data_IF_554600284884
#
_entry.id   IF_554600284884
#
_cell.length_a   1.000
_cell.length_b   1.000
_cell.length_c   1.000
_cell.angle_alpha   90.00
_cell.angle_beta   90.00
_cell.angle_gamma   90.00
#
_symmetry.space_group_name_H-M   'P 1'
#
loop_
_entity.id
_entity.type
_entity.pdbx_description
1 polymer ?
#
# COMPACT_ATOMS: atom_id res chain seq x y z
N UNK A 1 -26.78 -10.88 -17.91
CA UNK A 1 -26.10 -9.23 -18.39
C UNK A 1 -24.86 -9.95 -17.64
N UNK A 2 -23.47 -9.58 -19.23
CA UNK A 2 -22.32 -9.64 -18.64
C UNK A 2 -21.40 -8.63 -18.11
N UNK A 3 -20.92 -9.04 -16.57
CA UNK A 3 -20.99 -7.97 -15.56
C UNK A 3 -19.32 -7.96 -16.58
N UNK A 4 -19.35 -6.51 -16.74
CA UNK A 4 -18.31 -5.19 -17.15
C UNK A 4 -16.74 -5.97 -16.79
N UNK A 5 -15.65 -5.01 -17.08
CA UNK A 5 -14.31 -5.20 -16.36
C UNK A 5 -14.48 -4.93 -15.31
N UNK A 6 -14.30 -5.38 -14.26
CA UNK A 6 -14.15 -4.27 -12.39
C UNK A 6 -13.20 -3.36 -12.70
N UNK A 7 -13.83 -2.46 -11.90
CA UNK A 7 -13.12 -0.65 -12.25
C UNK A 7 -12.44 -0.51 -10.74
N UNK A 8 -11.26 -0.19 -10.75
CA UNK A 8 -10.72 0.37 -8.99
C UNK A 8 -10.83 1.81 -9.60
N UNK A 9 -11.32 2.42 -8.59
CA UNK A 9 -10.77 3.43 -8.29
C UNK A 9 -9.75 3.75 -7.37
N UNK A 10 -8.55 4.61 -7.75
CA UNK A 10 -7.19 4.42 -7.48
C UNK A 10 -6.41 5.81 -7.28
N UNK A 11 -5.63 5.82 -6.41
CA UNK A 11 -4.77 7.01 -6.31
C UNK A 11 -3.38 6.60 -5.97
N UNK A 12 -2.04 7.11 -6.86
CA UNK A 12 -0.93 6.19 -7.43
C UNK A 12 -0.16 6.08 -6.61
N UNK A 13 -0.31 7.12 -5.14
CA UNK A 13 0.60 7.27 -4.32
C UNK A 13 -0.15 6.38 -3.11
N UNK A 14 -0.88 6.05 -2.86
CA UNK A 14 -1.84 5.33 -1.62
C UNK A 14 -1.16 4.04 -1.69
N UNK A 15 -0.77 3.83 -0.21
CA UNK A 15 -0.62 2.73 0.16
C UNK A 15 -1.82 1.40 0.49
N UNK A 16 -3.42 2.04 0.37
CA UNK A 16 -4.75 1.51 0.54
C UNK A 16 -4.58 1.13 -1.00
N UNK A 17 -4.34 1.77 -2.40
CA UNK A 17 -4.79 1.13 -3.60
C UNK A 17 -3.70 0.54 -3.80
N UNK A 18 -3.02 0.43 -3.38
CA UNK A 18 -1.75 -0.22 -3.82
C UNK A 18 -1.71 -1.82 -3.69
N UNK A 19 -2.56 -2.26 -2.02
CA UNK A 19 -2.55 -3.35 -1.82
C UNK A 19 -4.10 -4.29 -3.05
N UNK A 20 -4.71 -3.42 -3.08
CA UNK A 20 -5.51 -4.28 -4.12
C UNK A 20 -5.45 -3.75 -5.67
N UNK A 21 -4.11 -3.05 -5.95
CA UNK A 21 -3.30 -3.90 -7.29
C UNK A 21 -2.62 -4.69 -6.64
N UNK A 22 -1.95 -5.15 -5.57
CA UNK A 22 -1.02 -6.36 -5.76
C UNK A 22 -1.85 -7.33 -5.82
N UNK A 23 -3.17 -7.31 -5.14
CA UNK A 23 -4.42 -8.53 -4.71
C UNK A 23 -4.71 -9.25 -6.69
N UNK A 24 -5.37 -7.49 -6.91
CA UNK A 24 -5.55 -8.22 -8.55
C UNK A 24 -4.75 -8.30 -9.32
N UNK A 25 -3.35 -8.39 -9.10
CA UNK A 25 -2.27 -8.82 -9.87
C UNK A 25 -1.89 -10.47 -9.88
N UNK A 26 -1.85 -10.85 -8.72
CA UNK A 26 -1.31 -11.82 -8.08
C UNK A 26 -2.78 -13.29 -8.66
N UNK A 27 -3.97 -12.45 -8.61
CA UNK A 27 -4.93 -12.93 -8.68
C UNK A 27 -5.41 -12.91 -10.19
N UNK A 28 -4.54 -12.68 -11.06
CA UNK A 28 -4.50 -12.36 -12.77
C UNK A 28 -5.58 -11.75 -13.17
N UNK A 29 -6.54 -10.71 -12.45
CA UNK A 29 -7.61 -10.02 -12.67
C UNK A 29 -7.38 -9.10 -13.44
N UNK A 30 -8.14 -9.22 -14.78
CA UNK A 30 -8.09 -7.22 -15.63
C UNK A 30 -9.26 -6.56 -15.12
N UNK A 31 -8.38 -5.18 -15.02
CA UNK A 31 -9.15 -4.36 -14.39
C UNK A 31 -9.00 -2.76 -15.14
N UNK A 32 -10.15 -1.91 -15.06
CA UNK A 32 -9.40 -0.53 -15.32
C UNK A 32 -9.59 0.09 -14.22
N UNK A 33 -8.48 1.02 -14.55
CA UNK A 33 -8.28 2.43 -13.11
C UNK A 33 -8.62 3.24 -13.19
N UNK A 34 -9.59 3.96 -12.66
CA UNK A 34 -9.94 5.05 -12.79
C UNK A 34 -9.38 6.30 -11.45
N UNK A 35 -8.46 7.07 -11.84
CA UNK A 35 -7.56 7.91 -11.07
C UNK A 35 -8.65 9.07 -10.15
N UNK A 36 -8.11 8.72 -9.04
CA UNK A 36 -8.77 9.83 -7.83
C UNK A 36 -7.38 10.71 -7.02
N UNK A 37 -7.54 11.76 -7.57
CA UNK A 37 -6.40 12.69 -7.05
C UNK A 37 -6.97 13.12 -5.86
N UNK A 38 -5.82 13.52 -5.01
CA UNK A 38 -6.37 13.33 -3.58
C UNK A 38 -6.09 14.50 -3.21
N UNK A 39 -4.84 15.25 -3.93
CA UNK A 39 -4.06 16.43 -3.64
C UNK A 39 -4.68 17.77 -4.31
N UNK A 40 -4.83 17.54 -5.78
CA UNK A 40 -5.48 18.55 -6.85
C UNK A 40 -6.84 18.97 -6.38
N UNK A 41 -7.04 20.09 -6.80
CA UNK A 41 -8.46 20.59 -6.51
C UNK A 41 -8.87 20.90 -5.06
N UNK A 42 -7.82 20.43 -4.00
CA UNK A 42 -8.47 19.88 -2.74
C UNK A 42 -8.81 18.76 -2.10
N UNK A 43 -9.15 17.78 -3.58
CA UNK A 43 -8.76 16.15 -3.34
C UNK A 43 -9.96 15.87 -4.49
N UNK A 44 -10.31 15.18 -5.34
CA UNK A 44 -11.41 14.40 -6.07
C UNK A 44 -12.05 13.70 -5.11
N UNK A 45 -11.74 13.38 -4.73
CA UNK A 45 -12.31 12.22 -3.02
C UNK A 45 -13.67 13.07 -2.50
N UNK A 46 -13.62 14.46 -2.84
CA UNK A 46 -14.30 15.25 -1.82
C UNK A 46 -15.62 15.52 -2.85
N UNK A 47 -15.55 14.97 -4.11
CA UNK A 47 -16.26 15.28 -5.24
C UNK A 47 -17.72 14.63 -4.82
N UNK A 48 -18.88 14.89 -5.39
CA UNK A 48 -20.07 14.89 -4.94
C UNK A 48 -20.37 13.16 -5.62
N UNK A 49 -19.69 13.18 -6.71
CA UNK A 49 -19.66 11.77 -7.84
C UNK A 49 -18.77 10.68 -6.85
N UNK A 50 -17.83 10.67 -6.39
CA UNK A 50 -17.11 10.02 -5.61
C UNK A 50 -17.60 9.85 -4.41
N UNK A 51 -18.27 10.67 -4.00
CA UNK A 51 -18.89 10.81 -2.24
C UNK A 51 -19.95 10.00 -2.10
N UNK A 52 -20.94 9.47 -3.06
CA UNK A 52 -22.20 8.85 -3.64
C UNK A 52 -21.16 7.13 -4.30
N UNK A 53 -20.24 7.14 -4.12
CA UNK A 53 -19.57 6.05 -4.25
C UNK A 53 -19.24 5.65 -3.43
N UNK A 54 -18.15 6.35 -2.78
CA UNK A 54 -17.58 5.76 -1.30
C UNK A 54 -17.81 6.91 -0.64
N UNK A 55 -18.63 6.89 0.62
CA UNK A 55 -19.18 7.86 1.98
C UNK A 55 -17.80 8.28 2.44
N UNK A 56 -16.81 7.32 2.88
CA UNK A 56 -15.68 7.75 3.44
C UNK A 56 -14.70 8.49 2.72
N UNK A 57 -15.29 8.88 1.83
CA UNK A 57 -14.19 9.62 0.61
C UNK A 57 -12.71 9.20 0.77
N UNK A 58 -12.39 7.93 0.57
CA UNK A 58 -11.13 7.67 0.58
C UNK A 58 -11.19 6.50 -0.71
N UNK A 59 -9.67 6.56 -1.28
CA UNK A 59 -9.34 5.49 -2.24
C UNK A 59 -8.49 3.75 -1.48
N UNK A 60 -8.88 2.99 -2.25
CA UNK A 60 -9.60 2.38 -2.96
C UNK A 60 -11.03 2.24 -2.94
N UNK A 61 -11.89 2.33 -4.08
CA UNK A 61 -12.79 1.70 -4.06
C UNK A 61 -12.97 0.81 -5.26
N UNK A 62 -13.71 -0.76 -5.45
CA UNK A 62 -13.60 -1.21 -6.75
C UNK A 62 -15.28 -1.73 -6.73
N UNK A 63 -15.37 -1.37 -7.88
CA UNK A 63 -16.75 -1.95 -8.76
C UNK A 63 -16.17 -3.33 -9.32
N UNK A 64 -17.35 -4.67 -8.83
CA UNK A 64 -16.65 -6.13 -9.36
C UNK A 64 -18.20 -6.89 -8.97
N UNK A 65 -18.76 -7.33 -9.79
CA UNK A 65 -19.37 -8.36 -9.61
C UNK A 65 -21.00 -7.87 -9.46
N UNK A 66 -21.22 -6.68 -9.87
CA UNK A 66 -22.36 -5.77 -9.48
C UNK A 66 -22.56 -5.17 -8.25
N UNK A 67 -21.49 -5.16 -7.71
CA UNK A 67 -21.61 -4.31 -6.68
C UNK A 67 -20.22 -3.32 -6.59
N UNK A 68 -20.38 -2.38 -5.34
CA UNK A 68 -18.89 -1.74 -4.84
C UNK A 68 -18.76 -1.91 -3.88
N UNK A 69 -17.29 -2.09 -3.35
CA UNK A 69 -17.02 -2.55 -2.03
C UNK A 69 -15.60 -1.34 -1.94
N UNK A 70 -16.37 -0.65 -0.66
CA UNK A 70 -14.79 0.08 -0.07
C UNK A 70 -14.07 -0.57 0.98
N UNK A 71 -12.57 -0.52 1.38
CA UNK A 71 -12.00 -0.42 2.34
C UNK A 71 -10.95 -1.62 1.84
N UNK A 72 -10.10 -1.63 1.85
CA UNK A 72 -8.88 -2.28 0.97
C UNK A 72 -8.99 -3.97 1.66
N UNK A 73 -8.65 -4.14 2.74
CA UNK A 73 -9.19 -5.51 3.42
C UNK A 73 -10.37 -6.13 2.79
N UNK A 74 -11.39 -5.56 2.81
CA UNK A 74 -12.86 -6.06 2.77
C UNK A 74 -12.60 -6.63 1.38
N UNK A 75 -11.83 -5.42 0.31
CA UNK A 75 -12.05 -5.99 -1.34
C UNK A 75 -10.92 -7.05 -1.25
N UNK A 76 -9.69 -7.48 -0.25
CA UNK A 76 -8.99 -8.31 -0.60
C UNK A 76 -9.46 -9.86 -0.44
N UNK A 77 -10.47 -9.80 0.78
CA UNK A 77 -11.25 -11.22 1.40
C UNK A 77 -12.12 -10.97 0.06
N UNK A 78 -12.76 -10.58 -0.17
CA UNK A 78 -14.19 -10.49 -1.31
C UNK A 78 -13.25 -11.43 -2.35
N UNK A 79 -12.04 -10.63 -2.53
CA UNK A 79 -11.04 -11.43 -4.17
C UNK A 79 -10.71 -12.80 -3.59
N UNK A 80 -10.35 -12.86 -2.47
CA UNK A 80 -9.64 -14.26 -2.13
C UNK A 80 -11.15 -15.24 -1.82
N UNK A 81 -12.31 -14.66 -1.63
CA UNK A 81 -13.88 -15.90 -1.60
C UNK A 81 -13.90 -16.28 -2.78
N UNK A 82 -13.79 -14.99 -3.55
CA UNK A 82 -14.62 -15.64 -4.88
C UNK A 82 -13.60 -16.22 -6.17
N UNK A 83 -12.50 -15.49 -5.97
CA UNK A 83 -11.67 -16.10 -6.64
C UNK A 83 -10.53 -16.91 -5.74
N UNK A 84 -10.38 -18.41 -5.18
CA UNK A 84 -9.75 -18.66 -4.74
C UNK A 84 -8.73 -19.16 -4.98
N UNK A 85 -7.97 -19.53 -6.28
CA UNK A 85 -7.02 -19.75 -6.86
C UNK A 85 -5.89 -18.38 -7.65
N UNK A 86 -4.82 -17.74 -7.16
CA UNK A 86 -4.10 -18.24 -6.68
C UNK A 86 -4.39 -18.22 -5.22
N UNK A 87 -4.32 -18.39 -4.04
CA UNK A 87 -4.98 -18.59 -2.65
C UNK A 87 -3.46 -17.27 -2.18
N UNK A 88 -4.54 -16.15 -1.46
CA UNK A 88 -3.61 -15.34 -0.69
C UNK A 88 -3.45 -15.27 0.68
N UNK A 89 -4.50 -16.19 1.06
CA UNK A 89 -4.43 -16.56 2.31
C UNK A 89 -3.85 -18.04 2.82
N UNK A 90 -3.05 -18.47 4.03
CA UNK A 90 -2.98 -19.77 4.11
C UNK A 90 -4.03 -20.46 4.28
N UNK A 91 -4.55 -22.04 4.37
CA UNK A 91 -5.37 -22.80 4.97
C UNK A 91 -5.50 -22.71 6.02
N UNK A 92 -4.33 -22.92 6.99
CA UNK A 92 -4.04 -23.38 8.37
C UNK A 92 -4.89 -22.19 8.89
N UNK A 93 -5.80 -21.76 9.68
CA UNK A 93 -6.86 -21.24 10.43
C UNK A 93 -5.83 -20.34 11.12
N UNK A 94 -4.82 -20.86 12.18
CA UNK A 94 -4.25 -20.26 13.40
C UNK A 94 -3.00 -19.20 11.96
N UNK A 95 -2.53 -19.90 11.11
CA UNK A 95 -1.66 -18.92 9.85
C UNK A 95 -2.45 -17.70 9.38
N UNK A 96 -3.66 -18.17 9.21
CA UNK A 96 -4.87 -17.07 8.94
C UNK A 96 -4.90 -16.05 10.14
N UNK A 97 -4.95 -16.08 11.29
CA UNK A 97 -5.31 -15.50 12.11
C UNK A 97 -3.97 -14.69 12.01
N UNK A 98 -2.98 -15.27 12.17
CA UNK A 98 -1.71 -14.43 12.13
C UNK A 98 -1.33 -13.42 10.86
N UNK A 99 -1.97 -13.99 9.64
CA UNK A 99 -1.90 -13.08 8.95
C UNK A 99 -2.80 -11.92 8.75
N UNK A 100 -4.26 -11.82 9.26
CA UNK A 100 -4.95 -10.86 10.03
C UNK A 100 -4.69 -10.03 10.90
N UNK A 101 -3.78 -10.42 11.99
CA UNK A 101 -3.65 -9.57 13.07
C UNK A 101 -2.14 -8.87 12.44
N UNK A 102 -1.72 -9.32 11.26
CA UNK A 102 -0.43 -8.64 10.95
C UNK A 102 -0.89 -7.29 9.98
N UNK A 103 -2.16 -7.44 9.00
CA UNK A 103 -2.60 -6.81 8.08
C UNK A 103 -3.49 -5.77 8.92
N UNK A 104 -4.27 -6.60 9.97
CA UNK A 104 -5.16 -5.08 10.96
C UNK A 104 -4.01 -4.40 11.90
N UNK A 105 -2.77 -4.53 12.15
CA UNK A 105 -1.71 -3.71 12.75
C UNK A 105 -1.20 -2.90 11.91
N UNK A 106 -0.87 -3.06 10.66
CA UNK A 106 -0.74 -2.47 9.59
C UNK A 106 -1.83 -1.29 9.02
N UNK A 107 -3.25 -2.13 8.81
CA UNK A 107 -4.45 -1.08 8.11
C UNK A 107 -5.23 0.04 9.04
N UNK A 108 -5.22 -0.82 10.26
CA UNK A 108 -5.51 0.19 11.57
C UNK A 108 -5.33 0.34 12.54
N UNK A 109 -3.55 0.36 12.92
CA UNK A 109 -2.80 0.55 13.83
C UNK A 109 -1.63 1.67 12.91
N UNK A 110 -1.71 1.29 11.88
CA UNK A 110 -0.23 2.37 11.36
C UNK A 110 -1.09 3.33 10.41
N UNK A 111 -1.42 2.67 9.43
CA UNK A 111 -1.67 3.60 7.78
C UNK A 111 -3.02 4.64 8.54
N UNK A 112 -3.87 4.16 9.45
CA UNK A 112 -4.83 5.95 9.26
C UNK A 112 -4.05 7.13 10.17
N UNK A 113 -3.23 6.49 11.28
CA UNK A 113 -2.83 7.74 12.03
C UNK A 113 -1.97 8.24 11.15
N UNK A 114 -1.13 8.46 10.15
CA UNK A 114 -0.30 9.29 9.10
C UNK A 114 -1.31 9.11 7.62
N UNK A 115 -3.13 8.85 8.02
CA UNK A 115 -3.54 9.83 6.62
C UNK A 115 -3.22 10.68 5.86
N UNK A 116 -3.68 11.36 4.96
CA UNK A 116 -3.57 12.71 5.01
C UNK A 116 -4.25 13.56 5.26
N UNK A 117 -5.86 13.06 5.59
CA UNK A 117 -7.13 13.60 6.36
C UNK A 117 -6.29 13.71 7.91
N UNK A 118 -6.13 12.94 8.13
CA UNK A 118 -5.19 13.34 9.62
C UNK A 118 -4.33 14.12 9.88
N UNK A 119 -3.19 14.00 9.51
CA UNK A 119 -2.18 15.07 8.95
C UNK A 119 -2.40 16.10 8.67
N UNK A 120 -3.11 16.77 8.10
CA UNK A 120 -4.00 17.99 7.73
C UNK A 120 -4.32 18.81 9.37
N UNK A 121 -5.17 17.91 9.87
CA UNK A 121 -5.06 17.87 11.47
C UNK A 121 -4.37 18.30 12.38
N UNK A 122 -3.15 17.35 12.47
CA UNK A 122 -1.94 17.84 12.99
C UNK A 122 -1.23 18.46 12.30
N UNK A 123 -1.34 19.55 11.80
CA UNK A 123 -0.69 20.84 10.86
C UNK A 123 0.72 20.55 10.61
N UNK A 124 0.96 21.62 9.66
CA UNK A 124 2.06 21.34 8.87
C UNK A 124 3.75 21.43 9.71
N UNK A 125 3.44 21.74 11.02
CA UNK A 125 4.50 21.78 11.83
C UNK A 125 4.53 20.09 12.27
N UNK A 126 3.97 19.79 13.11
CA UNK A 126 4.06 18.51 13.61
C UNK A 126 3.86 16.94 12.81
N UNK A 127 3.27 17.48 11.21
CA UNK A 127 2.83 16.10 10.51
C UNK A 127 3.83 15.41 10.53
N UNK A 128 5.15 15.61 10.47
CA UNK A 128 6.58 14.40 10.11
C UNK A 128 6.47 13.68 11.50
N UNK A 129 6.71 14.51 12.42
CA UNK A 129 7.01 14.03 13.61
C UNK A 129 6.00 12.87 13.98
N UNK A 130 4.37 13.33 14.13
CA UNK A 130 3.42 12.53 14.19
C UNK A 130 3.73 11.28 13.11
N UNK A 131 3.54 11.72 11.78
CA UNK A 131 3.87 10.37 11.23
C UNK A 131 4.96 8.98 11.18
N UNK A 132 6.02 10.02 11.11
CA UNK A 132 7.67 9.16 11.85
C UNK A 132 7.20 8.06 13.46
N UNK A 133 6.62 9.01 14.56
CA UNK A 133 5.90 8.27 15.57
C UNK A 133 4.89 7.28 15.67
N UNK A 134 4.06 7.34 14.44
CA UNK A 134 2.74 6.60 14.45
C UNK A 134 3.89 4.91 13.76
N UNK A 135 4.38 5.59 12.65
CA UNK A 135 5.14 4.02 11.63
C UNK A 135 6.30 3.64 12.59
N UNK A 136 6.93 4.02 13.59
CA UNK A 136 7.70 3.79 14.08
C UNK A 136 7.09 2.79 15.41
N UNK A 137 6.57 3.71 15.86
CA UNK A 137 5.86 2.20 16.94
C UNK A 137 5.13 1.53 16.80
N UNK A 138 4.31 1.31 15.63
CA UNK A 138 3.49 0.27 14.92
C UNK A 138 4.90 -0.48 14.22
N UNK A 139 6.02 -0.31 13.68
CA UNK A 139 6.83 -1.06 13.03
C UNK A 139 7.92 -1.64 14.64
N UNK A 140 8.05 -1.31 15.22
CA UNK A 140 8.38 -1.41 16.25
C UNK A 140 8.03 -2.88 16.84
N UNK A 141 6.44 -3.07 17.01
CA UNK A 141 5.66 -4.07 17.39
C UNK A 141 5.50 -4.94 16.22
N UNK A 142 5.19 -4.61 15.15
CA UNK A 142 5.69 -5.80 14.18
C UNK A 142 6.68 -6.35 13.57
N UNK A 143 8.02 -5.80 14.23
CA UNK A 143 8.92 -6.20 14.24
C UNK A 143 9.06 -7.68 15.31
N UNK A 144 8.58 -7.54 16.39
CA UNK A 144 8.52 -8.34 17.56
C UNK A 144 7.93 -9.58 17.00
N UNK A 145 6.44 -9.59 16.61
CA UNK A 145 5.53 -10.52 16.02
C UNK A 145 6.04 -11.06 15.05
N UNK A 146 6.94 -10.42 13.77
CA UNK A 146 7.79 -11.09 13.20
C UNK A 146 8.59 -12.35 13.26
N UNK A 147 9.77 -12.11 14.75
CA UNK A 147 10.27 -12.85 15.00
C UNK A 147 9.97 -14.51 15.55
N UNK A 148 8.66 -14.43 15.41
CA UNK A 148 7.76 -16.24 15.38
C UNK A 148 7.24 -16.17 14.65
N UNK A 149 6.48 -14.99 13.55
CA UNK A 149 5.47 -15.60 12.47
C UNK A 149 6.23 -15.52 11.17
N UNK A 150 7.74 -15.28 10.78
CA UNK A 150 8.32 -14.75 9.77
C UNK A 150 9.56 -16.37 8.92
N UNK A 151 8.65 -16.69 8.13
CA UNK A 151 9.73 -17.84 6.96
C UNK A 151 10.34 -16.86 6.27
N UNK A 152 10.01 -17.23 4.96
CA UNK A 152 10.43 -16.78 3.62
C UNK A 152 9.57 -15.34 3.57
N UNK A 153 8.50 -15.37 4.62
CA UNK A 153 7.16 -13.61 4.19
C UNK A 153 7.34 -13.83 4.91
N UNK A 154 6.49 -12.66 5.42
CA UNK A 154 5.60 -12.13 6.94
C UNK A 154 4.92 -13.32 7.78
N UNK A 155 4.65 -14.57 7.16
CA UNK A 155 3.73 -15.93 8.07
C UNK A 155 4.55 -17.00 7.09
N UNK A 156 5.53 -17.40 7.85
CA UNK A 156 6.01 -18.89 6.91
C UNK A 156 6.61 -18.76 5.75
N UNK A 157 6.69 -19.63 4.48
CA UNK A 157 6.86 -19.69 3.24
C UNK A 157 6.04 -19.37 2.42
N UNK A 158 4.81 -18.82 2.21
CA UNK A 158 3.92 -18.32 1.52
C UNK A 158 3.54 -16.94 1.36
N UNK A 159 3.29 -16.34 -0.07
CA UNK A 159 2.77 -15.22 -0.07
C UNK A 159 1.69 -14.84 0.40
N UNK A 160 1.46 -13.88 1.25
CA UNK A 160 -0.24 -13.81 2.10
C UNK A 160 0.39 -11.76 2.10
N UNK A 161 -1.25 -11.36 1.94
CA UNK A 161 -1.64 -10.13 1.78
C UNK A 161 -0.70 -8.94 2.51
N UNK A 162 -0.04 -9.61 3.82
CA UNK A 162 0.75 -8.05 4.75
C UNK A 162 1.72 -8.36 4.03
N UNK A 163 2.40 -9.22 3.09
CA UNK A 163 3.93 -8.71 2.69
C UNK A 163 3.52 -7.73 1.67
N UNK A 164 2.59 -7.74 0.71
CA UNK A 164 2.00 -5.97 -0.08
C UNK A 164 1.90 -4.85 0.60
N UNK A 165 1.32 -5.02 2.08
CA UNK A 165 1.50 -4.12 3.00
C UNK A 165 2.68 -3.35 3.28
N UNK A 166 3.47 -4.06 3.68
CA UNK A 166 4.64 -3.76 4.05
C UNK A 166 6.07 -2.80 3.17
N UNK A 167 5.38 -2.63 1.89
CA UNK A 167 6.33 -2.71 0.61
C UNK A 167 6.48 -1.05 0.58
N UNK A 168 4.99 -0.39 1.26
CA UNK A 168 4.87 1.49 0.80
C UNK A 168 4.84 1.97 2.26
N UNK A 169 4.42 1.67 3.56
CA UNK A 169 4.78 2.53 4.85
C UNK A 169 5.85 3.19 4.81
N UNK A 170 6.70 3.35 4.17
CA UNK A 170 8.04 4.53 4.23
C UNK A 170 8.92 4.13 3.57
N UNK A 171 9.10 5.04 2.16
CA UNK A 171 10.98 4.70 1.68
C UNK A 171 11.54 5.36 2.44
N UNK A 172 11.57 5.38 3.68
CA UNK A 172 13.01 5.82 4.37
C UNK A 172 12.91 4.95 5.69
N UNK A 173 12.26 3.98 5.94
CA UNK A 173 12.26 2.92 6.75
C UNK A 173 13.30 1.68 6.45
N UNK A 174 14.19 1.69 7.05
CA UNK A 174 15.37 0.03 6.58
C UNK A 174 14.55 -0.75 6.45
N UNK A 175 14.17 -2.29 6.07
CA UNK A 175 13.33 -3.28 6.27
C UNK A 175 14.05 -3.91 7.37
N UNK A 176 12.70 -4.20 8.05
CA UNK A 176 13.04 -5.16 9.49
C UNK A 176 14.55 -5.86 9.17
N UNK A 177 14.69 -5.90 9.90
CA UNK A 177 16.29 -6.54 9.69
C UNK A 177 16.62 -8.06 10.22
N UNK A 178 15.07 -8.97 10.81
CA UNK A 178 14.93 -10.23 10.36
C UNK A 178 14.96 -10.97 8.82
N UNK A 179 14.63 -12.17 9.56
CA UNK A 179 14.90 -13.42 7.96
C UNK A 179 13.66 -12.62 6.73
N UNK A 180 12.86 -12.00 7.09
CA UNK A 180 11.68 -11.44 5.73
C UNK A 180 13.15 -10.14 4.97
N UNK A 181 12.93 -10.52 3.83
CA UNK A 181 14.34 -10.58 2.59
C UNK A 181 13.30 -9.99 1.19
N UNK A 182 13.37 -8.35 1.29
CA UNK A 182 12.52 -7.60 -0.21
C UNK A 182 13.39 -8.41 -1.80
N UNK A 183 14.55 -9.22 -1.64
CA UNK A 183 14.99 -9.60 -2.83
C UNK A 183 14.29 -10.06 -3.73
N UNK A 184 13.09 -10.92 -3.23
CA UNK A 184 12.69 -12.31 -3.91
C UNK A 184 11.20 -11.49 -5.33
N UNK A 185 11.25 -10.15 -5.11
CA UNK A 185 9.95 -9.65 -5.72
C UNK A 185 10.54 -8.88 -7.48
N UNK A 186 12.46 -9.23 -7.43
CA UNK A 186 12.50 -8.32 -8.70
C UNK A 186 12.27 -9.18 -10.36
N UNK A 187 11.50 -10.69 -10.10
CA UNK A 187 10.90 -11.21 -11.29
C UNK A 187 9.87 -11.09 -11.67
N UNK A 188 8.57 -10.48 -10.80
CA UNK A 188 7.64 -10.24 -11.35
C UNK A 188 7.03 -9.29 -11.82
N UNK A 189 8.14 -7.97 -12.09
CA UNK A 189 7.57 -6.84 -12.65
C UNK A 189 7.66 -6.73 -14.15
N UNK A 190 7.13 -7.34 -14.90
CA UNK A 190 6.65 -7.41 -16.35
C UNK A 190 5.56 -7.48 -16.05
N UNK A 191 4.81 -6.98 -16.31
CA UNK A 191 3.45 -6.95 -16.42
C UNK A 191 3.39 -5.18 -17.35
N UNK A 192 2.75 -5.53 -18.86
CA UNK A 192 3.09 -4.39 -20.06
C UNK A 192 2.14 -3.72 -19.75
N UNK A 193 2.86 -2.10 -20.42
CA UNK A 193 3.54 -2.07 -21.54
C UNK A 193 2.40 -1.48 -22.43
N UNK A 194 2.82 -0.20 -22.73
CA UNK A 194 1.86 0.36 -23.87
C UNK A 194 0.54 1.13 -23.30
N UNK A 195 0.33 2.28 -23.76
CA UNK A 195 0.50 3.71 -24.00
C UNK A 195 0.41 4.89 -22.84
N UNK A 196 1.07 6.20 -23.05
CA UNK A 196 1.70 6.50 -24.16
C UNK A 196 2.65 7.97 -23.68
N UNK A 197 3.77 8.03 -24.63
CA UNK A 197 4.91 8.86 -24.60
C UNK A 197 4.61 9.88 -23.58
N UNK A 198 5.27 9.80 -22.08
CA UNK A 198 6.19 10.91 -21.63
C UNK A 198 7.09 10.57 -20.79
N UNK A 199 8.18 11.13 -21.38
CA UNK A 199 9.65 11.10 -21.08
C UNK A 199 9.83 11.41 -20.05
N UNK A 200 9.64 10.61 -19.10
CA UNK A 200 9.99 10.76 -17.42
C UNK A 200 10.19 9.60 -17.20
N UNK A 201 9.76 8.38 -17.42
CA UNK A 201 9.85 7.39 -16.82
C UNK A 201 11.65 6.28 -16.66
N UNK A 202 11.93 6.76 -15.19
CA UNK A 202 13.07 6.21 -14.47
C UNK A 202 12.21 5.66 -12.84
N UNK A 203 12.29 3.98 -12.86
CA UNK A 203 11.70 4.12 -11.78
C UNK A 203 12.56 4.45 -10.28
N UNK A 204 12.31 4.89 -9.18
CA UNK A 204 12.25 5.27 -8.14
C UNK A 204 13.80 4.98 -7.48
N UNK A 205 14.57 4.00 -8.23
CA UNK A 205 15.99 4.26 -8.00
C UNK A 205 16.79 5.17 -7.98
N UNK A 206 16.00 6.69 -8.22
CA UNK A 206 17.28 7.41 -8.28
C UNK A 206 16.76 8.34 -6.91
N UNK A 207 15.95 8.71 -6.28
CA UNK A 207 16.38 9.14 -4.83
C UNK A 207 17.05 8.47 -4.10
N UNK A 208 17.53 7.00 -3.76
CA UNK A 208 18.32 6.10 -3.29
C UNK A 208 20.04 6.58 -3.56
N UNK A 209 20.70 7.16 -4.15
CA UNK A 209 21.87 7.61 -4.59
C UNK A 209 21.96 8.99 -4.16
N UNK A 210 21.15 9.45 -3.65
CA UNK A 210 21.69 11.40 -2.90
C UNK A 210 21.52 11.35 -1.57
N UNK A 211 21.23 10.25 -0.78
CA UNK A 211 20.96 10.18 0.78
C UNK A 211 22.55 9.50 1.43
N UNK A 212 22.89 8.96 0.89
CA UNK A 212 24.13 8.12 1.72
C UNK A 212 25.58 8.92 1.54
N UNK A 213 26.05 9.31 2.68
CA UNK A 213 27.41 9.90 2.78
C UNK A 213 28.01 9.08 3.12
N UNK A 214 29.07 7.76 2.71
CA UNK A 214 30.40 7.34 2.88
C UNK A 214 30.96 8.80 3.70
N UNK A 215 31.37 8.45 5.34
CA UNK A 215 32.28 9.26 5.27
C UNK A 215 32.63 10.95 4.83
N UNK A 216 32.42 11.74 6.22
CA UNK A 216 32.36 13.09 6.42
C UNK A 216 32.47 14.23 4.56
N UNK A 217 31.57 15.22 4.78
CA UNK A 217 32.04 16.20 4.48
C UNK A 217 30.65 17.62 4.66
N UNK A 218 30.93 18.97 5.15
CA UNK A 218 30.05 20.03 5.16
C UNK A 218 28.96 20.05 4.90
N UNK A 219 27.77 20.52 5.80
CA UNK A 219 26.68 21.24 5.13
C UNK A 219 26.77 22.28 4.09
N UNK A 220 25.71 22.32 3.41
CA UNK A 220 25.25 23.71 2.71
C UNK A 220 23.79 23.21 2.34
N UNK A 221 22.95 24.48 3.06
CA UNK A 221 21.65 24.39 2.67
C UNK A 221 21.80 24.82 1.64
N UNK A 222 20.47 24.09 0.87
CA UNK A 222 19.48 24.41 -0.28
C UNK A 222 18.33 24.69 0.27
N UNK A 223 17.10 25.63 -0.49
CA UNK A 223 16.18 25.95 0.00
C UNK A 223 14.98 25.34 -1.60
N UNK A 224 13.74 25.65 -0.81
CA UNK A 224 12.51 25.27 -1.77
C UNK A 224 11.71 24.59 -1.64
N UNK A 225 9.98 24.31 -1.25
CA UNK A 225 9.32 25.87 -1.49
C UNK A 225 7.85 24.68 -2.01
N UNK A 226 7.11 25.12 -1.17
CA UNK A 226 5.88 24.51 -0.74
C UNK A 226 5.14 23.90 -2.38
#
# INVERSE_FOLDING_TARGET
MQAGKPILYSYFRSSCSWRVRIALALKSIDYETIPINLVKDGGQQFSEEFQALNPMKQVPALKIDGITIGQSLAIIEYLEETRPTPQLLPQDPKKRAYVRMISDLITGGIQPLQNLSVLKQVGQENQLTWAQKAITSGFNALEQILQSTAGRYCVGDEVSPPQAFLQWTSPSTPPPRGKCRPESFRRGYRIGGDQGRNSGFRAPHLILRRLLPAGRLRLRAYDGGF
#
